data_IF_786358648280
#
_entry.id   IF_786358648280
#
_cell.length_a   1.000
_cell.length_b   1.000
_cell.length_c   1.000
_cell.angle_alpha   90.00
_cell.angle_beta   90.00
_cell.angle_gamma   90.00
#
_symmetry.space_group_name_H-M   'P 1'
#
loop_
_entity.id
_entity.type
_entity.pdbx_description
1 polymer ?
#
# COMPACT_ATOMS: atom_id res chain seq x y z
N UNK A 1 -12.42 -18.36 -5.72
CA UNK A 1 -11.03 -18.09 -6.56
C UNK A 1 -10.29 -17.27 -6.66
N UNK A 2 -9.11 -17.38 -6.16
CA UNK A 2 -8.00 -16.14 -5.90
C UNK A 2 -7.13 -15.62 -7.13
N UNK A 3 -6.84 -14.45 -7.43
CA UNK A 3 -6.49 -14.02 -8.63
C UNK A 3 -5.23 -13.07 -8.41
N UNK A 4 -4.28 -12.69 -9.58
CA UNK A 4 -3.38 -12.31 -10.13
C UNK A 4 -3.84 -11.13 -10.90
N UNK A 5 -3.87 -9.98 -10.68
CA UNK A 5 -4.11 -9.48 -12.09
C UNK A 5 -3.34 -7.68 -12.01
N UNK A 6 -2.85 -7.01 -13.25
CA UNK A 6 -2.15 -6.15 -12.95
C UNK A 6 -2.87 -4.52 -12.94
N UNK A 7 -2.92 -3.82 -11.99
CA UNK A 7 -3.45 -2.76 -11.42
C UNK A 7 -3.53 -1.79 -12.56
N UNK A 8 -2.82 -1.35 -13.18
CA UNK A 8 -2.99 -0.87 -14.43
C UNK A 8 -3.60 -0.59 -15.59
N UNK A 9 -4.26 -2.32 -15.54
CA UNK A 9 -4.42 -3.02 -17.11
C UNK A 9 -6.18 -3.75 -16.41
N UNK A 10 -6.43 -4.34 -15.47
CA UNK A 10 -7.46 -5.12 -14.79
C UNK A 10 -8.49 -4.14 -14.71
N UNK A 11 -9.74 -5.00 -15.56
CA UNK A 11 -11.08 -4.20 -15.43
C UNK A 11 -11.85 -5.09 -15.06
N UNK A 12 -11.46 -6.49 -14.56
CA UNK A 12 -12.50 -7.51 -14.38
C UNK A 12 -12.57 -7.59 -12.66
N UNK A 13 -12.62 -6.37 -12.05
CA UNK A 13 -12.37 -6.85 -10.31
C UNK A 13 -13.51 -7.21 -9.35
N UNK A 14 -13.05 -8.31 -8.34
CA UNK A 14 -13.16 -9.05 -7.79
C UNK A 14 -13.93 -8.29 -6.33
N UNK A 15 -15.00 -9.07 -5.66
CA UNK A 15 -15.42 -8.57 -4.28
C UNK A 15 -14.61 -8.43 -3.34
N UNK A 16 -13.38 -8.56 -3.26
CA UNK A 16 -12.38 -8.34 -2.73
C UNK A 16 -11.27 -7.94 -3.68
N UNK A 17 -10.49 -6.67 -3.18
CA UNK A 17 -9.72 -6.63 -4.42
C UNK A 17 -8.31 -5.83 -3.07
N UNK A 18 -6.87 -6.41 -3.52
CA UNK A 18 -6.15 -6.37 -2.23
C UNK A 18 -5.05 -5.84 -3.25
N UNK A 19 -4.98 -4.29 -3.12
CA UNK A 19 -3.64 -3.57 -3.61
C UNK A 19 -2.25 -3.61 -3.24
N UNK A 20 -1.29 -3.88 -3.61
CA UNK A 20 0.45 -3.90 -3.59
C UNK A 20 0.89 -3.02 -3.95
N UNK A 21 1.50 -2.53 -3.36
CA UNK A 21 2.55 -1.84 -4.05
C UNK A 21 3.62 -1.30 -2.61
N UNK A 22 4.71 -2.31 -2.69
CA UNK A 22 5.71 -2.68 -1.29
C UNK A 22 6.29 -1.53 -1.17
N UNK A 23 7.01 -0.80 -2.06
CA UNK A 23 7.75 0.20 -1.98
C UNK A 23 7.45 1.18 -3.21
N UNK A 24 6.33 1.94 -2.50
CA UNK A 24 6.30 1.95 -0.34
C UNK A 24 4.73 2.26 0.05
N UNK A 25 3.93 2.35 -0.94
CA UNK A 25 2.70 2.74 -0.84
C UNK A 25 1.63 1.82 0.78
N UNK A 26 1.56 0.34 0.04
CA UNK A 26 1.33 -0.18 0.76
C UNK A 26 1.93 -0.89 1.89
N UNK A 27 3.20 -0.48 2.77
CA UNK A 27 3.66 -0.27 3.69
C UNK A 27 3.43 0.80 3.91
N UNK A 28 3.47 2.00 3.67
CA UNK A 28 3.56 3.18 4.47
C UNK A 28 2.50 3.58 5.17
N UNK A 29 1.19 2.97 4.29
CA UNK A 29 -0.57 3.19 4.95
C UNK A 29 -0.83 3.41 6.28
N UNK A 30 -0.71 1.35 6.37
CA UNK A 30 -0.88 0.68 7.65
C UNK A 30 0.17 1.20 8.90
N UNK A 31 1.54 1.64 8.28
CA UNK A 31 2.77 2.21 9.21
C UNK A 31 1.45 3.73 9.61
N UNK A 32 1.01 4.40 8.52
CA UNK A 32 0.06 6.07 8.74
C UNK A 32 -0.52 5.69 10.15
N UNK A 33 -1.34 4.54 9.73
CA UNK A 33 -2.65 4.36 10.53
C UNK A 33 -2.18 3.70 11.92
N UNK A 34 -0.80 3.12 11.93
CA UNK A 34 -0.62 2.86 13.15
C UNK A 34 -0.15 3.71 14.78
N UNK A 35 0.04 4.83 13.93
CA UNK A 35 0.57 6.22 14.47
C UNK A 35 -0.52 7.02 14.73
N UNK A 36 -1.59 6.44 14.51
CA UNK A 36 -3.27 7.41 15.19
C UNK A 36 -3.78 8.02 14.54
N UNK A 37 -3.17 8.21 13.28
CA UNK A 37 -4.24 8.60 12.25
C UNK A 37 -5.52 8.55 11.95
N UNK A 38 -6.25 9.35 11.80
CA UNK A 38 -7.75 9.29 12.17
C UNK A 38 -8.35 8.47 10.93
N UNK A 39 -7.93 8.65 9.70
CA UNK A 39 -7.95 8.18 8.26
C UNK A 39 -7.40 9.25 7.49
N UNK A 40 -7.38 8.39 6.41
CA UNK A 40 -6.11 8.95 4.96
C UNK A 40 -7.25 9.02 4.23
N UNK A 41 -7.25 10.53 3.38
CA UNK A 41 -7.83 10.72 1.98
C UNK A 41 -6.91 10.58 0.96
N UNK A 42 -7.47 9.67 0.00
CA UNK A 42 -6.16 9.66 -1.34
C UNK A 42 -6.01 10.01 -2.38
N UNK A 43 -5.29 10.73 -2.83
CA UNK A 43 -5.39 11.68 -4.01
C UNK A 43 -4.80 11.37 -5.33
N UNK A 44 -5.24 10.80 -6.62
CA UNK A 44 -4.55 10.98 -7.55
C UNK A 44 -3.58 12.30 -8.06
N UNK A 45 -3.56 13.52 -7.43
CA UNK A 45 -2.55 14.47 -7.64
C UNK A 45 -2.40 15.50 -6.89
N UNK A 46 -1.15 16.24 -6.75
CA UNK A 46 -0.37 17.28 -5.30
C UNK A 46 -1.39 17.86 -5.50
N UNK A 47 -1.97 18.64 -6.84
CA UNK A 47 -2.86 19.61 -6.06
C UNK A 47 -4.07 19.34 -5.50
N UNK A 48 -5.43 18.54 -5.92
CA UNK A 48 -6.25 18.12 -4.70
C UNK A 48 -5.61 18.04 -3.57
N UNK A 49 -4.46 17.42 -3.31
CA UNK A 49 -3.98 17.03 -1.58
C UNK A 49 -4.12 18.17 -0.96
N UNK A 50 -3.32 19.30 -1.62
CA UNK A 50 -2.67 20.54 -1.37
C UNK A 50 -3.88 21.71 -0.65
N UNK A 51 -4.71 21.34 -2.04
CA UNK A 51 -6.17 22.13 -1.91
C UNK A 51 -6.89 21.35 -0.25
N UNK A 52 -6.96 20.44 -0.56
CA UNK A 52 -7.74 19.71 0.68
C UNK A 52 -7.05 20.09 1.80
N UNK A 53 -5.28 20.07 1.61
CA UNK A 53 -4.95 20.65 3.38
C UNK A 53 -6.03 22.09 3.43
N UNK A 54 -5.47 23.28 2.60
CA UNK A 54 -6.33 24.34 2.57
C UNK A 54 -7.50 24.88 2.83
N UNK A 55 -8.39 23.74 2.48
CA UNK A 55 -10.05 23.73 3.52
C UNK A 55 -9.90 22.95 4.70
N UNK A 56 -9.16 22.27 5.24
CA UNK A 56 -9.56 21.47 6.11
C UNK A 56 -8.13 21.68 7.32
N UNK A 57 -8.59 21.29 8.79
CA UNK A 57 -7.71 21.55 10.06
C UNK A 57 -7.26 20.14 10.09
N UNK A 58 -5.84 20.24 10.89
CA UNK A 58 -5.42 19.19 11.13
C UNK A 58 -5.07 18.45 10.00
N UNK A 59 -4.99 18.56 9.25
CA UNK A 59 -4.43 17.63 7.77
C UNK A 59 -2.79 17.43 7.34
N UNK A 60 -2.18 16.57 7.43
CA UNK A 60 -1.20 16.22 7.30
C UNK A 60 -0.68 15.53 5.83
N UNK A 61 0.51 16.25 5.38
CA UNK A 61 0.40 15.76 3.70
C UNK A 61 1.20 14.60 3.65
N UNK A 62 1.37 13.84 3.35
CA UNK A 62 1.97 12.12 2.98
C UNK A 62 2.27 11.87 1.58
N UNK A 63 3.39 11.44 0.94
CA UNK A 63 3.24 10.84 -0.26
C UNK A 63 4.16 11.03 -1.51
N UNK A 64 4.13 10.95 -2.27
CA UNK A 64 5.02 11.00 -3.32
C UNK A 64 4.65 11.26 -4.87
N UNK A 65 5.29 11.94 -5.71
CA UNK A 65 4.93 12.06 -7.03
C UNK A 65 6.37 10.90 -7.63
N UNK A 66 6.38 10.36 -8.85
CA UNK A 66 7.39 9.80 -9.27
C UNK A 66 8.51 9.70 -8.74
N UNK A 67 8.24 9.07 -7.41
CA UNK A 67 9.22 8.54 -5.94
C UNK A 67 10.14 9.94 -5.38
N UNK A 68 9.17 11.53 -5.95
CA UNK A 68 9.71 12.40 -5.13
C UNK A 68 8.71 13.10 -4.39
N UNK A 69 9.08 13.63 -2.99
CA UNK A 69 7.96 14.30 -2.23
C UNK A 69 7.98 15.46 -2.75
N UNK A 70 6.88 15.92 -2.84
CA UNK A 70 6.34 17.14 -3.65
C UNK A 70 6.82 18.30 -2.43
N UNK A 71 6.73 19.57 -2.91
CA UNK A 71 6.44 20.87 -2.44
C UNK A 71 5.66 21.10 -1.30
N UNK A 72 5.97 21.41 -0.43
CA UNK A 72 4.96 21.70 0.72
C UNK A 72 4.46 20.24 1.34
N UNK A 73 4.51 19.16 0.99
CA UNK A 73 4.34 17.73 1.34
C UNK A 73 4.84 17.98 3.01
N UNK A 74 4.57 17.26 4.26
CA UNK A 74 4.88 17.42 5.62
C UNK A 74 6.22 16.19 5.27
N UNK A 75 5.45 15.24 4.68
CA UNK A 75 6.45 13.78 5.16
C UNK A 75 6.36 13.18 3.64
N UNK A 76 7.34 12.55 3.09
CA UNK A 76 7.52 11.35 1.72
C UNK A 76 6.76 10.36 2.21
N UNK A 77 6.64 9.29 1.03
CA UNK A 77 5.72 8.22 1.30
C UNK A 77 7.19 7.22 2.10
N UNK A 78 7.65 7.81 2.81
CA UNK A 78 8.76 6.77 3.65
C UNK A 78 8.42 6.24 5.50
N UNK A 79 8.29 4.76 4.83
CA UNK A 79 7.73 4.39 6.51
C UNK A 79 8.71 4.41 7.60
N UNK A 80 9.82 4.41 7.04
CA UNK A 80 10.96 4.67 8.09
C UNK A 80 10.93 6.33 8.57
N UNK A 81 10.40 7.04 8.13
CA UNK A 81 10.20 8.31 8.39
C UNK A 81 9.34 8.36 9.28
N UNK A 82 7.68 7.84 8.78
CA UNK A 82 6.37 8.23 9.22
C UNK A 82 6.53 6.75 10.65
N UNK A 83 7.25 5.86 10.69
CA UNK A 83 7.36 5.03 11.90
C UNK A 83 7.57 6.08 13.63
N UNK A 84 8.34 7.06 13.26
CA UNK A 84 8.84 8.10 14.12
C UNK A 84 7.98 9.06 14.28
N UNK A 85 6.70 9.30 13.46
CA UNK A 85 5.93 10.14 13.45
C UNK A 85 4.49 9.99 14.63
N UNK A 86 4.54 11.76 14.79
CA UNK A 86 2.98 11.39 15.50
C UNK A 86 1.96 12.07 15.15
N UNK A 87 0.90 10.80 14.70
CA UNK A 87 0.12 10.87 13.56
C UNK A 87 -1.38 11.25 14.78
N UNK A 88 -1.42 11.34 15.57
CA UNK A 88 -2.47 10.93 16.41
C UNK A 88 -3.74 11.99 16.17
N UNK A 89 -4.31 11.59 15.74
CA UNK A 89 -5.90 12.17 15.46
C UNK A 89 -6.01 12.99 14.12
N UNK A 90 -4.91 13.10 13.21
CA UNK A 90 -4.57 13.68 12.20
C UNK A 90 -5.27 13.29 10.78
N UNK A 91 -5.65 14.23 9.97
CA UNK A 91 -5.92 13.99 8.65
C UNK A 91 -5.09 13.34 7.70
N UNK A 92 -4.54 12.45 7.29
CA UNK A 92 -3.57 12.48 6.19
C UNK A 92 -4.48 12.64 4.80
N UNK A 93 -3.80 13.81 4.17
CA UNK A 93 -3.86 13.58 2.60
C UNK A 93 -2.69 12.97 1.89
N UNK A 94 -2.91 12.10 1.27
CA UNK A 94 -1.98 10.93 0.92
C UNK A 94 -1.88 10.66 -0.82
N UNK A 95 -0.95 10.87 -1.51
CA UNK A 95 -0.82 10.65 -3.04
C UNK A 95 0.25 9.72 -2.75
N UNK A 96 0.00 9.26 -4.06
CA UNK A 96 1.39 7.74 -4.67
C UNK A 96 1.25 7.51 -6.63
N UNK A 97 2.27 7.26 -7.16
CA UNK A 97 2.50 7.37 -8.30
C UNK A 97 1.47 6.07 -8.63
N UNK A 98 1.73 5.05 -7.86
CA UNK A 98 0.97 3.76 -8.64
C UNK A 98 0.06 3.36 -7.25
N UNK A 99 0.31 2.89 -6.63
CA UNK A 99 -1.12 2.84 -5.24
C UNK A 99 -1.95 3.50 -5.80
N UNK A 100 -2.13 4.94 -5.50
CA UNK A 100 -3.11 5.90 -5.76
C UNK A 100 -4.11 5.84 -6.60
N UNK A 101 -3.04 5.85 -8.05
CA UNK A 101 -3.83 5.55 -9.36
C UNK A 101 -4.29 4.02 -9.25
N UNK A 102 -4.00 2.77 -8.92
CA UNK A 102 -4.38 1.78 -8.80
C UNK A 102 -5.65 1.88 -8.57
N UNK A 103 -6.22 2.15 -7.11
CA UNK A 103 -6.97 2.67 -5.96
C UNK A 103 -8.19 3.38 -7.11
N UNK A 104 -7.73 4.63 -7.83
CA UNK A 104 -9.06 5.02 -8.68
C UNK A 104 -9.70 4.15 -9.69
N UNK A 105 -8.83 3.46 -9.97
CA UNK A 105 -9.76 2.56 -11.30
C UNK A 105 -10.44 1.38 -10.86
N UNK A 106 -10.34 0.67 -9.11
CA UNK A 106 -11.10 -0.35 -8.86
C UNK A 106 -12.61 0.50 -8.93
N UNK A 107 -13.48 -0.12 -9.25
CA UNK A 107 -15.05 0.24 -9.58
C UNK A 107 -16.19 -0.46 -8.39
N UNK A 108 -15.21 -1.66 -7.75
CA UNK A 108 -16.66 -2.38 -7.52
C UNK A 108 -15.52 -3.22 -6.32
N UNK A 109 -16.41 -3.57 -5.16
CA UNK A 109 -15.88 -4.51 -4.39
C UNK A 109 -14.95 -3.96 -3.14
N UNK A 110 -14.75 -4.76 -2.09
CA UNK A 110 -13.92 -3.91 -0.98
C UNK A 110 -12.63 -3.99 -1.52
N UNK A 111 -11.66 -2.70 -0.75
CA UNK A 111 -10.52 -2.38 -1.31
C UNK A 111 -9.49 -2.79 -0.39
N UNK A 112 -8.48 -3.49 0.04
CA UNK A 112 -7.91 -3.58 1.29
C UNK A 112 -6.12 -3.35 0.49
N UNK A 113 -5.30 -2.90 1.41
CA UNK A 113 -4.09 -2.72 1.63
C UNK A 113 -2.92 -3.84 2.16
N UNK A 114 -2.52 -3.98 1.56
CA UNK A 114 -1.34 -5.32 2.01
C UNK A 114 0.32 -5.07 1.61
N UNK A 115 0.72 -5.76 2.38
CA UNK A 115 2.30 -5.61 1.91
C UNK A 115 2.97 -6.86 3.19
N UNK A 116 4.40 -6.75 3.15
CA UNK A 116 4.95 -7.65 3.94
C UNK A 116 4.42 -7.56 6.17
N UNK A 117 4.13 -6.26 5.92
CA UNK A 117 4.48 -5.77 7.09
C UNK A 117 2.75 -6.25 7.48
N UNK A 118 1.81 -6.59 7.29
CA UNK A 118 0.37 -7.09 7.72
C UNK A 118 -0.06 -7.78 6.64
N UNK A 119 0.70 -8.95 6.36
CA UNK A 119 0.47 -9.80 5.87
C UNK A 119 -0.49 -11.02 6.25
N UNK A 120 -0.26 -11.35 7.69
CA UNK A 120 -0.89 -12.38 8.23
C UNK A 120 -1.98 -12.07 8.58
N UNK A 121 -1.89 -10.36 9.14
CA UNK A 121 -3.05 -10.14 9.47
C UNK A 121 -4.36 -10.01 8.14
N UNK A 122 -4.07 -9.84 7.06
CA UNK A 122 -4.64 -9.62 5.30
C UNK A 122 -5.12 -10.98 5.21
N UNK A 123 -3.98 -12.12 5.56
CA UNK A 123 -5.13 -13.29 5.23
C UNK A 123 -6.02 -13.99 6.41
N UNK A 124 -5.73 -13.43 7.74
CA UNK A 124 -6.95 -13.96 8.76
C UNK A 124 -8.32 -13.28 8.11
N UNK A 125 -8.25 -11.86 7.82
CA UNK A 125 -9.00 -10.46 7.18
C UNK A 125 -10.39 -11.07 6.16
N UNK A 126 -9.62 -12.10 5.52
CA UNK A 126 -10.15 -12.54 4.02
C UNK A 126 -10.29 -14.31 3.94
N UNK A 127 -9.89 -14.54 5.15
CA UNK A 127 -9.96 -16.40 5.38
C UNK A 127 -11.40 -16.36 4.90
N UNK A 128 -11.64 -17.67 4.23
CA UNK A 128 -12.70 -18.04 3.96
C UNK A 128 -14.12 -17.26 2.96
N UNK A 129 -13.13 -16.52 2.26
CA UNK A 129 -13.95 -15.98 0.91
C UNK A 129 -13.03 -16.04 -0.33
N UNK A 130 -13.73 -16.06 -1.48
CA UNK A 130 -13.63 -17.37 -2.80
C UNK A 130 -13.31 -15.23 -3.61
N UNK A 131 -14.22 -14.94 -3.80
CA UNK A 131 -14.04 -14.31 -4.88
C UNK A 131 -12.50 -12.76 -4.50
N UNK A 132 -11.41 -12.86 -4.54
CA UNK A 132 -10.87 -12.03 -3.93
C UNK A 132 -9.63 -11.99 -5.43
N UNK A 133 -9.06 -10.53 -5.06
CA UNK A 133 -8.03 -10.13 -6.82
C UNK A 133 -6.93 -9.93 -5.49
N UNK A 134 -6.02 -10.23 -6.31
CA UNK A 134 -4.41 -9.48 -5.29
C UNK A 134 -4.17 -8.53 -7.10
N UNK A 135 -4.02 -7.63 -6.43
CA UNK A 135 -3.59 -6.52 -6.97
C UNK A 135 -2.36 -6.00 -7.32
N UNK A 136 -1.03 -6.10 -8.04
CA UNK A 136 0.20 -5.54 -8.18
C UNK A 136 0.04 -4.19 -9.07
N UNK A 137 0.40 -3.16 -8.30
CA UNK A 137 -0.13 -1.50 -8.42
C UNK A 137 0.77 -1.62 -9.90
N UNK A 138 2.20 -2.39 -9.69
CA UNK A 138 2.90 -2.33 -11.11
C UNK A 138 3.43 -0.35 -11.63
N UNK A 139 4.07 -0.06 -12.35
CA UNK A 139 4.49 0.66 -12.88
C UNK A 139 3.96 1.60 -14.26
N UNK A 140 4.06 2.60 -13.97
CA UNK A 140 3.52 3.60 -15.57
C UNK A 140 4.18 2.57 -16.40
N UNK A 141 5.72 2.19 -16.60
CA UNK A 141 6.07 1.64 -17.29
C UNK A 141 6.79 0.46 -16.98
N UNK A 142 6.53 -0.63 -17.08
CA UNK A 142 6.90 -2.30 -16.71
C UNK A 142 6.12 -2.85 -15.95
N UNK A 143 6.45 -3.98 -15.40
CA UNK A 143 5.79 -4.44 -13.75
C UNK A 143 7.11 -3.99 -12.60
N UNK A 144 6.02 -4.15 -11.60
CA UNK A 144 6.97 -3.78 -9.97
C UNK A 144 7.29 -5.17 -9.87
N UNK A 145 8.43 -6.02 -9.88
CA UNK A 145 8.75 -7.22 -9.87
C UNK A 145 8.22 -7.55 -8.23
N UNK A 146 8.91 -6.40 -7.71
CA UNK A 146 8.54 -6.96 -5.42
C UNK A 146 6.99 -7.30 -5.40
N UNK A 147 5.99 -6.61 -6.24
CA UNK A 147 4.53 -6.46 -6.02
C UNK A 147 4.20 -7.94 -6.49
N UNK A 148 4.63 -8.34 -7.65
CA UNK A 148 4.58 -9.41 -8.29
C UNK A 148 5.02 -10.58 -7.28
N UNK A 149 5.77 -10.78 -7.15
CA UNK A 149 6.50 -11.52 -6.14
C UNK A 149 5.79 -11.82 -4.44
N UNK A 150 5.42 -10.55 -4.40
CA UNK A 150 4.47 -10.52 -2.80
C UNK A 150 3.24 -10.85 -3.56
N UNK A 151 2.82 -10.80 -4.43
CA UNK A 151 1.31 -11.00 -4.74
C UNK A 151 0.85 -12.51 -5.20
N UNK A 152 2.38 -13.38 -5.89
CA UNK A 152 2.13 -14.97 -5.30
C UNK A 152 1.94 -15.21 -4.52
N UNK A 153 3.35 -14.56 -3.43
CA UNK A 153 3.50 -15.07 -2.01
C UNK A 153 2.30 -15.21 -1.31
N UNK A 154 1.09 -13.92 -1.15
CA UNK A 154 -0.12 -14.13 -0.72
C UNK A 154 -1.06 -14.32 -1.41
N UNK A 155 -0.89 -14.96 -2.54
CA UNK A 155 -1.97 -16.38 -3.44
C UNK A 155 -1.49 -17.54 -2.88
N UNK A 156 -0.27 -18.03 -2.59
CA UNK A 156 0.26 -19.17 -2.05
C UNK A 156 -0.63 -19.21 -0.55
N UNK A 157 -0.42 -18.66 0.51
CA UNK A 157 -0.67 -18.33 1.51
C UNK A 157 -2.23 -18.61 1.61
N UNK A 158 -2.88 -17.66 1.00
CA UNK A 158 -4.34 -17.85 1.19
C UNK A 158 -5.19 -19.14 -0.09
N UNK A 159 -4.45 -19.51 -0.61
CA UNK A 159 -4.59 -20.91 -1.36
C UNK A 159 -4.19 -22.35 -0.13
N UNK A 160 -3.57 -22.04 0.59
CA UNK A 160 -2.70 -23.17 1.35
C UNK A 160 -1.98 -23.83 1.18
N UNK A 161 -1.14 -23.10 0.62
CA UNK A 161 0.04 -24.31 -0.24
C UNK A 161 1.17 -23.68 0.48
N UNK A 162 2.07 -24.90 0.27
CA UNK A 162 3.47 -24.38 0.69
C UNK A 162 4.01 -24.05 -0.23
N UNK A 163 5.07 -22.68 0.62
CA UNK A 163 6.00 -21.60 -0.02
C UNK A 163 6.91 -21.48 1.26
N UNK A 164 8.65 -21.28 -0.08
CA UNK A 164 9.66 -21.26 0.85
C UNK A 164 9.76 -19.31 1.19
N UNK A 165 8.95 -18.91 2.23
CA UNK A 165 9.20 -17.37 2.65
C UNK A 165 10.43 -16.60 2.83
N UNK A 166 11.53 -17.33 3.34
CA UNK A 166 12.73 -16.50 3.13
C UNK A 166 13.33 -16.53 1.82
N UNK A 167 13.23 -17.43 0.85
CA UNK A 167 13.54 -17.23 -0.29
C UNK A 167 12.68 -16.08 -1.05
N UNK A 168 11.45 -15.82 -0.84
CA UNK A 168 10.52 -15.22 -0.97
C UNK A 168 10.86 -13.36 -0.83
N UNK A 169 11.04 -13.46 0.25
CA UNK A 169 11.37 -11.44 1.08
C UNK A 169 12.88 -11.83 0.22
N UNK A 170 14.16 -12.72 0.34
CA UNK A 170 15.11 -12.60 -0.08
C UNK A 170 15.03 -11.64 -1.37
N UNK A 171 14.19 -12.65 -2.84
CA UNK A 171 13.76 -12.06 -3.80
C UNK A 171 13.47 -10.57 -3.67
N UNK A 172 12.77 -10.28 -3.05
CA UNK A 172 11.70 -8.85 -2.75
C UNK A 172 13.29 -8.07 -2.28
N UNK A 173 14.02 -8.43 -1.64
CA UNK A 173 15.07 -7.36 -1.27
C UNK A 173 16.03 -7.45 -2.59
N UNK A 174 16.27 -8.21 -2.70
CA UNK A 174 17.11 -8.13 -4.32
C UNK A 174 16.68 -6.97 -5.33
N UNK A 175 15.50 -7.01 -5.59
CA UNK A 175 14.47 -5.43 -6.28
C UNK A 175 14.76 -4.50 -6.21
N UNK A 176 15.41 -3.66 -5.50
CA UNK A 176 15.63 -2.69 -4.94
C UNK A 176 16.14 -1.56 -5.56
N UNK A 177 17.03 -2.24 -6.05
CA UNK A 177 17.75 -1.65 -7.24
C UNK A 177 17.11 -1.15 -8.94
N UNK A 178 15.97 -2.04 -8.63
CA UNK A 178 14.57 -1.40 -10.05
C UNK A 178 13.57 -1.00 -9.71
N UNK A 179 13.46 0.24 -9.03
CA UNK A 179 12.91 1.32 -8.18
C UNK A 179 13.03 2.35 -8.87
N UNK A 180 12.01 3.17 -9.08
CA UNK A 180 12.47 4.22 -10.32
C UNK A 180 13.47 5.85 -9.36
N UNK A 181 13.50 5.40 -8.34
CA UNK A 181 14.31 5.95 -7.24
C UNK A 181 15.23 5.55 -6.21
N UNK A 182 15.62 5.34 -5.82
CA UNK A 182 16.45 4.51 -5.24
C UNK A 182 15.28 4.37 -3.40
N UNK A 183 15.44 3.41 -3.05
CA UNK A 183 15.08 2.96 -1.76
C UNK A 183 15.83 3.56 0.01
N UNK A 184 15.98 3.98 0.74
CA UNK A 184 16.76 4.28 1.22
C UNK A 184 16.94 2.45 2.26
N UNK A 185 17.87 2.03 2.99
CA UNK A 185 18.15 1.58 3.64
C UNK A 185 17.09 1.37 4.83
N UNK A 186 16.67 2.27 5.20
CA UNK A 186 15.88 2.15 6.66
C UNK A 186 14.94 2.20 6.31
N UNK A 187 14.28 2.23 4.71
CA UNK A 187 13.12 2.32 3.89
C UNK A 187 12.89 0.29 3.82
N UNK A 188 13.86 0.02 3.01
CA UNK A 188 13.86 -1.32 2.97
C UNK A 188 14.04 -2.43 3.75
N UNK A 189 14.81 -2.06 4.98
CA UNK A 189 14.51 -2.54 6.45
C UNK A 189 12.78 -2.85 6.78
N UNK A 190 12.34 -1.73 7.07
CA UNK A 190 10.35 -1.71 7.55
C UNK A 190 9.84 -2.58 6.37
N UNK A 191 10.01 -2.03 5.06
CA UNK A 191 9.45 -2.93 3.73
C UNK A 191 9.38 -4.56 4.23
N UNK A 192 10.20 -5.06 4.56
CA UNK A 192 10.89 -6.38 4.78
C UNK A 192 10.94 -6.91 5.99
N UNK A 193 10.33 -6.38 6.82
CA UNK A 193 9.62 -6.65 8.37
C UNK A 193 8.22 -7.50 7.83
N UNK A 194 8.30 -8.72 8.16
CA UNK A 194 7.04 -9.76 7.88
C UNK A 194 6.23 -9.27 9.42
N UNK A 195 4.46 -9.03 8.97
CA UNK A 195 3.48 -9.07 10.00
C UNK A 195 4.49 -7.86 11.30
N UNK A 196 4.88 -6.95 10.51
CA UNK A 196 5.02 -5.79 12.20
C UNK A 196 4.04 -4.67 12.54
N UNK A 197 3.05 -4.92 11.69
CA UNK A 197 1.53 -5.04 11.90
C UNK A 197 0.40 -5.56 12.04
N UNK A 198 -0.60 -5.48 12.91
CA UNK A 198 -1.95 -6.78 12.80
C UNK A 198 -3.29 -5.92 12.26
N UNK A 199 -3.22 -4.48 11.90
CA UNK A 199 -4.09 -3.68 10.91
C UNK A 199 -3.76 -4.21 9.79
N UNK A 200 -5.27 -4.23 9.01
CA UNK A 200 -5.52 -4.07 7.18
C UNK A 200 -6.03 -2.98 7.17
N UNK A 201 -5.43 -1.93 6.57
CA UNK A 201 -6.67 -0.79 5.82
C UNK A 201 -7.30 -0.91 4.91
N UNK A 202 -8.38 -0.71 5.20
CA UNK A 202 -9.33 -0.95 4.16
C UNK A 202 -9.74 0.68 3.29
N UNK A 203 -10.21 0.76 1.85
CA UNK A 203 -10.49 1.68 1.53
C UNK A 203 -12.16 1.74 1.52
N UNK A 204 -12.85 3.05 2.39
CA UNK A 204 -14.33 2.77 2.69
C UNK A 204 -14.80 4.40 2.67
N UNK A 205 -15.74 4.71 1.71
CA UNK A 205 -15.91 5.91 1.37
C UNK A 205 -15.40 7.08 0.75
N UNK A 206 -14.68 7.28 0.11
CA UNK A 206 -13.15 8.05 0.42
C UNK A 206 -12.76 8.11 1.20
N UNK A 207 -12.31 7.23 2.35
CA UNK A 207 -11.21 7.07 3.53
C UNK A 207 -10.63 5.71 3.14
N UNK A 208 -8.88 5.85 3.30
CA UNK A 208 -8.75 4.69 4.04
C UNK A 208 -8.58 4.66 5.63
N UNK A 209 -8.88 3.90 6.37
CA UNK A 209 -9.12 3.37 7.32
C UNK A 209 -8.49 1.85 7.54
N UNK A 210 -8.24 2.06 9.86
CA UNK A 210 -8.28 1.32 10.19
C UNK A 210 -9.06 0.37 9.89
N UNK A 211 -9.03 -1.09 10.51
CA UNK A 211 -10.11 -2.46 10.16
C UNK A 211 -11.04 -2.05 11.28
N UNK A 212 -12.14 -1.62 10.55
CA UNK A 212 -13.25 -0.77 11.34
C UNK A 212 -14.49 -1.96 11.82
#
# INVERSE_FOLDING_TARGET
MIRIADGRKEENWSSINIIIDIFRSTTTIPVILSRGARYIVPFKDVTSALNFKRKNKNVVLIGEKYGIKPPFFDYDNSPAQIINADLEGKIIAFTSTNGMYVLSRIKRGRILFSSLVNMSATIKKVKGKDDILVVPSNRPIGKAVEDNIFAEMLKLALEGKNYDREILVNRIRETKENTVVSISTQDLEICLKLDLLDCVPEYIEGKIVNDP
#
